data_IF_756095061023
#
_entry.id   IF_756095061023
#
_cell.length_a   1.000
_cell.length_b   1.000
_cell.length_c   1.000
_cell.angle_alpha   90.00
_cell.angle_beta   90.00
_cell.angle_gamma   90.00
#
_symmetry.space_group_name_H-M   'P 1'
#
loop_
_entity.id
_entity.type
_entity.pdbx_description
1 polymer ?
#
# COMPACT_ATOMS: atom_id res chain seq x y z
N UNK A 1 -3.34 -3.44 -30.85
CA UNK A 1 -3.55 -4.80 -30.05
C UNK A 1 -2.64 -5.57 -30.07
N UNK A 2 -1.93 -6.01 -31.62
CA UNK A 2 -0.49 -7.31 -30.81
C UNK A 2 0.40 -6.84 -30.15
N UNK A 3 0.81 -5.46 -29.92
CA UNK A 3 1.50 -5.19 -28.97
C UNK A 3 1.40 -5.55 -27.33
N UNK A 4 -0.27 -5.01 -27.11
CA UNK A 4 -0.23 -5.54 -25.83
C UNK A 4 -0.63 -6.75 -25.41
N UNK A 5 -0.69 -7.94 -26.83
CA UNK A 5 -0.64 -9.22 -26.13
C UNK A 5 0.51 -9.78 -26.19
N UNK A 6 1.55 -9.35 -26.86
CA UNK A 6 3.02 -9.79 -26.82
C UNK A 6 3.67 -9.34 -25.36
N UNK A 7 3.43 -7.94 -24.58
CA UNK A 7 3.37 -7.26 -23.95
C UNK A 7 2.71 -8.66 -22.40
N UNK A 8 1.57 -8.95 -22.50
CA UNK A 8 1.22 -9.42 -21.57
C UNK A 8 1.83 -11.19 -21.86
N UNK A 9 2.32 -11.33 -22.66
CA UNK A 9 3.12 -12.91 -22.72
C UNK A 9 4.75 -12.70 -22.69
N UNK A 10 5.14 -11.71 -22.55
CA UNK A 10 6.72 -11.43 -22.32
C UNK A 10 6.96 -11.49 -20.45
N UNK A 11 5.71 -11.41 -19.95
CA UNK A 11 6.26 -11.62 -18.23
C UNK A 11 4.56 -12.32 -17.67
N UNK A 12 5.10 -12.33 -16.10
CA UNK A 12 3.86 -13.10 -15.50
C UNK A 12 2.39 -12.30 -15.14
N UNK A 13 1.85 -12.41 -16.62
CA UNK A 13 0.37 -11.13 -16.21
C UNK A 13 -0.57 -11.56 -14.78
N UNK A 14 -0.86 -12.71 -14.69
CA UNK A 14 -1.49 -13.03 -12.82
C UNK A 14 -0.66 -11.96 -12.04
N UNK A 15 0.72 -11.70 -12.24
CA UNK A 15 1.77 -11.11 -10.59
C UNK A 15 0.85 -9.83 -11.05
N UNK A 16 1.25 -9.53 -11.96
CA UNK A 16 0.57 -7.87 -12.67
C UNK A 16 -0.68 -7.34 -12.08
N UNK A 17 -1.43 -8.22 -12.37
CA UNK A 17 -3.07 -8.01 -11.85
C UNK A 17 -3.00 -7.97 -10.48
N UNK A 18 -2.17 -9.22 -9.74
CA UNK A 18 -2.41 -9.11 -8.58
C UNK A 18 -1.81 -8.12 -8.03
N UNK A 19 -0.68 -7.43 -8.42
CA UNK A 19 -0.02 -6.23 -7.73
C UNK A 19 -0.99 -5.06 -8.05
N UNK A 20 -1.35 -4.63 -9.16
CA UNK A 20 -2.16 -4.25 -9.27
C UNK A 20 -3.78 -4.00 -8.32
N UNK A 21 -3.97 -4.83 -7.95
CA UNK A 21 -5.52 -5.35 -7.08
C UNK A 21 -5.11 -5.13 -5.69
N UNK A 22 -3.70 -5.36 -5.73
CA UNK A 22 -3.82 -5.09 -4.13
C UNK A 22 -3.07 -4.04 -3.81
N UNK A 23 -2.23 -3.34 -4.65
CA UNK A 23 -2.34 -1.58 -4.62
C UNK A 23 -3.45 -0.74 -5.05
N UNK A 24 -4.16 -1.10 -5.37
CA UNK A 24 -5.44 -0.17 -5.80
C UNK A 24 -6.38 -0.61 -3.98
N UNK A 25 -6.11 -1.81 -3.32
CA UNK A 25 -7.05 -1.70 -2.10
C UNK A 25 -6.03 -1.14 -1.67
N UNK A 26 -5.16 -1.23 -1.15
CA UNK A 26 -4.37 -0.24 0.52
C UNK A 26 -4.50 0.89 -0.19
N UNK A 27 -4.49 1.56 -1.49
CA UNK A 27 -4.50 3.12 -1.66
C UNK A 27 -6.21 3.34 -1.26
N UNK A 28 -7.14 2.60 -1.68
CA UNK A 28 -8.29 2.74 -0.96
C UNK A 28 -8.50 2.72 0.36
N UNK A 29 -7.87 2.09 0.96
CA UNK A 29 -7.70 2.22 2.56
C UNK A 29 -6.89 3.09 3.51
N UNK A 30 -5.93 3.58 2.36
CA UNK A 30 -4.94 4.89 2.98
C UNK A 30 -5.80 6.00 3.26
N UNK A 31 -6.59 6.45 2.24
CA UNK A 31 -6.97 7.47 2.07
C UNK A 31 -8.58 7.57 2.96
N UNK A 32 -8.84 6.37 3.45
CA UNK A 32 -10.28 6.70 4.26
C UNK A 32 -10.17 7.38 5.81
N UNK A 33 -9.52 7.52 6.06
CA UNK A 33 -9.13 8.54 7.20
C UNK A 33 -9.49 9.85 7.11
N UNK A 34 -9.32 10.13 5.51
CA UNK A 34 -9.41 11.76 4.50
C UNK A 34 -10.97 11.92 4.38
N UNK A 35 -11.45 10.46 3.63
CA UNK A 35 -12.47 10.20 3.33
C UNK A 35 -13.78 10.36 4.53
N UNK A 36 -13.48 9.75 5.32
CA UNK A 36 -14.31 9.94 6.89
C UNK A 36 -13.96 10.82 7.86
N UNK A 37 -13.16 12.09 7.40
CA UNK A 37 -13.34 13.08 8.55
C UNK A 37 -14.23 14.12 8.79
N UNK A 38 -15.26 14.12 7.93
CA UNK A 38 -16.78 14.86 8.22
C UNK A 38 -17.19 14.44 9.35
N UNK A 39 -17.53 12.91 9.03
CA UNK A 39 -18.10 11.65 10.02
C UNK A 39 -17.29 12.15 11.61
N UNK A 40 -15.95 11.52 11.31
CA UNK A 40 -15.44 11.75 12.65
C UNK A 40 -15.04 13.27 13.30
N UNK A 41 -14.93 14.18 12.53
CA UNK A 41 -15.04 14.93 13.08
C UNK A 41 -16.32 15.66 13.99
N UNK A 42 -17.58 15.01 13.27
CA UNK A 42 -18.60 15.85 14.12
C UNK A 42 -18.69 14.51 15.36
N UNK A 43 -18.45 13.29 15.43
CA UNK A 43 -18.37 12.34 16.42
C UNK A 43 -17.71 13.02 17.30
N UNK A 44 -15.85 13.04 17.15
CA UNK A 44 -15.73 13.52 18.06
C UNK A 44 -15.02 15.39 18.17
N UNK A 45 -16.23 15.83 17.79
CA UNK A 45 -16.25 17.53 17.80
C UNK A 45 -14.86 18.17 17.78
N UNK A 46 -13.86 17.48 16.68
CA UNK A 46 -12.47 17.87 16.47
C UNK A 46 -12.04 19.54 15.73
N UNK A 47 -11.06 19.98 16.72
CA UNK A 47 -11.00 21.26 16.14
C UNK A 47 -10.11 21.11 14.61
N UNK A 48 -9.94 22.24 13.50
CA UNK A 48 -9.01 22.25 12.64
C UNK A 48 -8.22 21.60 12.60
N UNK A 49 -7.32 22.28 13.84
CA UNK A 49 -6.28 21.85 14.00
C UNK A 49 -5.46 20.24 14.16
N UNK A 50 -6.54 19.72 14.83
CA UNK A 50 -7.36 18.29 15.24
C UNK A 50 -7.34 17.00 13.84
N UNK A 51 -8.08 17.92 13.44
CA UNK A 51 -8.49 17.65 11.84
C UNK A 51 -7.33 17.20 10.81
N UNK A 52 -6.93 18.78 10.94
CA UNK A 52 -5.20 18.69 9.96
C UNK A 52 -4.31 17.95 10.98
N UNK A 53 -4.29 17.29 11.78
CA UNK A 53 -3.10 16.41 12.65
C UNK A 53 -3.98 14.68 12.14
N UNK A 54 -4.80 14.53 12.53
CA UNK A 54 -5.31 13.34 11.90
C UNK A 54 -5.35 13.16 10.10
N UNK A 55 -5.47 13.98 9.47
CA UNK A 55 -4.95 13.45 8.14
C UNK A 55 -3.42 13.29 7.61
N UNK A 56 -2.84 14.34 8.53
CA UNK A 56 -0.97 14.47 8.30
C UNK A 56 -0.60 12.95 8.83
N UNK A 57 -0.91 12.65 9.85
CA UNK A 57 -0.43 11.52 10.36
C UNK A 57 -0.06 9.82 9.48
N UNK A 58 -1.05 9.63 8.96
CA UNK A 58 -1.02 8.49 7.94
C UNK A 58 0.23 8.97 7.00
N UNK A 59 -0.35 10.15 6.08
CA UNK A 59 0.87 10.41 5.02
C UNK A 59 2.19 10.33 5.72
N UNK A 60 2.73 11.03 6.54
CA UNK A 60 3.65 10.69 7.70
C UNK A 60 4.21 9.65 7.37
N UNK A 61 3.64 9.29 8.52
CA UNK A 61 3.67 7.43 8.90
C UNK A 61 3.93 6.37 7.45
N UNK A 62 3.48 6.65 6.53
CA UNK A 62 2.94 5.95 4.97
C UNK A 62 4.76 6.54 4.33
N UNK A 63 4.92 7.13 4.81
CA UNK A 63 6.54 7.81 3.88
C UNK A 63 7.49 7.25 4.76
N UNK A 64 6.82 7.24 6.05
CA UNK A 64 8.67 6.39 6.89
C UNK A 64 8.50 4.93 6.60
N UNK A 65 7.30 4.43 6.78
CA UNK A 65 6.93 2.95 6.47
C UNK A 65 7.41 2.31 5.32
N UNK A 66 7.58 3.04 4.54
CA UNK A 66 8.06 2.75 2.72
C UNK A 66 9.78 2.10 2.85
N UNK A 67 10.63 3.09 3.77
CA UNK A 67 12.07 2.64 3.75
C UNK A 67 11.36 1.04 4.68
N UNK A 68 11.25 0.56 6.08
CA UNK A 68 11.17 -1.17 6.49
C UNK A 68 10.31 -1.62 5.40
N UNK A 69 8.97 -1.34 4.52
CA UNK A 69 8.77 -2.57 3.93
C UNK A 69 9.80 -2.85 2.64
N UNK A 70 10.25 -2.14 2.17
CA UNK A 70 11.22 -1.85 1.02
C UNK A 70 12.39 -3.11 1.47
N UNK A 71 13.02 -2.61 2.89
CA UNK A 71 14.28 -3.43 3.14
C UNK A 71 13.88 -5.44 3.45
N UNK A 72 12.55 -4.64 4.22
CA UNK A 72 11.74 -6.14 4.41
C UNK A 72 11.53 -7.07 3.13
N UNK A 73 11.06 -6.79 1.91
CA UNK A 73 10.79 -7.19 0.76
C UNK A 73 11.92 -7.31 0.00
N UNK A 74 13.28 -7.64 0.97
CA UNK A 74 14.27 -7.74 0.04
C UNK A 74 15.11 -9.12 0.68
N UNK A 75 14.60 -9.14 2.31
CA UNK A 75 14.53 -10.13 2.93
C UNK A 75 13.72 -11.31 2.51
N UNK A 76 12.42 -11.03 2.79
CA UNK A 76 11.59 -11.94 2.74
C UNK A 76 11.28 -12.30 0.94
N UNK A 77 11.29 -11.78 0.45
CA UNK A 77 10.57 -11.37 -1.11
C UNK A 77 9.15 -10.59 -0.71
N UNK A 78 9.21 -9.97 -2.28
CA UNK A 78 8.22 -9.17 -2.26
C UNK A 78 6.99 -9.39 -2.02
N UNK A 79 6.57 -10.83 -2.97
CA UNK A 79 5.27 -11.43 -2.06
C UNK A 79 5.31 -11.45 -0.98
N UNK A 80 5.99 -11.99 -0.05
CA UNK A 80 5.68 -12.55 1.15
C UNK A 80 5.55 -10.98 2.01
N UNK A 81 6.57 -9.54 1.52
CA UNK A 81 6.19 -8.71 2.67
C UNK A 81 5.14 -8.10 1.98
N UNK A 82 4.24 -8.09 0.58
CA UNK A 82 3.14 -7.65 0.33
C UNK A 82 1.89 -8.33 1.33
N UNK A 83 2.14 -9.38 1.45
CA UNK A 83 1.54 -10.62 2.51
C UNK A 83 1.65 -9.85 4.11
N UNK A 84 2.52 -10.01 4.27
CA UNK A 84 2.82 -9.04 5.57
C UNK A 84 2.26 -7.60 6.21
N UNK A 85 2.51 -7.55 5.03
CA UNK A 85 1.52 -5.49 4.96
C UNK A 85 0.35 -5.52 4.87
N UNK A 86 -0.84 -6.62 3.94
CA UNK A 86 -1.98 -6.95 3.92
C UNK A 86 -2.71 -7.28 5.41
N UNK A 87 -1.67 -8.23 6.36
CA UNK A 87 -1.81 -8.60 7.28
C UNK A 87 -1.89 -7.72 8.04
N UNK A 88 -0.75 -6.43 8.41
CA UNK A 88 -0.53 -4.95 9.13
C UNK A 88 -2.24 -4.29 9.03
N UNK A 89 -2.58 -3.80 7.61
CA UNK A 89 -3.48 -3.26 7.25
C UNK A 89 -4.81 -3.99 7.97
N UNK A 90 -5.23 -5.36 7.55
CA UNK A 90 -6.33 -6.09 8.38
C UNK A 90 -6.34 -5.60 9.65
N UNK A 91 -5.16 -5.91 10.39
CA UNK A 91 -5.03 -5.56 12.12
C UNK A 91 -5.51 -3.91 12.31
N UNK A 92 -4.52 -2.58 11.81
CA UNK A 92 -4.80 -1.61 11.84
C UNK A 92 -6.55 -1.36 11.37
N UNK A 93 -7.30 -1.66 10.03
CA UNK A 93 -8.48 -1.88 10.06
C UNK A 93 -9.80 -2.38 11.29
N UNK A 94 -9.09 -3.49 11.85
CA UNK A 94 -9.68 -3.85 12.82
C UNK A 94 -9.73 -3.41 13.98
N UNK A 95 -8.48 -2.45 14.42
CA UNK A 95 -8.21 -1.54 15.50
C UNK A 95 -9.09 -0.46 14.90
N UNK A 96 -9.15 0.10 14.67
CA UNK A 96 -9.97 1.19 13.30
C UNK A 96 -11.67 0.88 13.47
N UNK A 97 -12.40 -0.79 13.87
CA UNK A 97 -13.79 -0.62 14.13
C UNK A 97 -13.67 -0.56 15.38
N UNK A 98 -12.67 -1.74 16.24
CA UNK A 98 -12.96 -2.06 17.79
C UNK A 98 -12.63 -1.20 18.78
N UNK A 99 -11.34 -0.76 18.41
CA UNK A 99 -10.71 0.53 19.54
C UNK A 99 -10.57 2.09 19.77
N UNK A 100 -11.65 2.63 18.67
CA UNK A 100 -11.18 4.07 18.71
C UNK A 100 -12.39 4.68 19.33
N UNK A 101 -12.38 5.05 20.21
CA UNK A 101 -12.98 5.95 21.03
C UNK A 101 -12.52 7.34 21.71
N UNK A 102 -11.48 7.29 21.11
CA UNK A 102 -10.53 8.53 21.30
C UNK A 102 -9.79 9.55 20.47
N UNK A 103 -9.40 10.77 20.56
CA UNK A 103 -8.56 11.36 19.34
C UNK A 103 -7.13 11.15 19.48
N UNK A 104 -7.08 10.34 20.24
CA UNK A 104 -5.51 9.54 20.69
C UNK A 104 -5.78 8.38 19.76
N UNK A 105 -6.72 7.71 20.45
CA UNK A 105 -7.06 6.24 19.35
C UNK A 105 -6.96 6.04 17.86
N UNK A 106 -7.22 7.57 17.33
CA UNK A 106 -7.28 8.37 15.93
C UNK A 106 -6.47 8.18 15.20
N UNK A 107 -5.04 8.80 16.16
CA UNK A 107 -3.74 9.14 15.76
C UNK A 107 -3.05 7.90 15.65
N UNK A 108 -3.19 7.26 16.81
CA UNK A 108 -2.83 5.57 16.86
C UNK A 108 -3.13 5.04 15.32
N UNK A 109 -4.45 5.09 15.20
CA UNK A 109 -4.90 4.28 13.94
C UNK A 109 -4.48 4.67 12.95
N UNK A 110 -4.26 5.75 12.51
CA UNK A 110 -3.08 7.31 11.84
C UNK A 110 -1.98 6.77 11.27
N UNK A 111 -1.16 6.46 12.61
CA UNK A 111 -0.18 5.75 12.28
C UNK A 111 0.21 4.32 11.67
N UNK A 112 -0.93 3.55 12.10
CA UNK A 112 -0.98 1.99 11.71
C UNK A 112 -1.51 2.20 10.12
N UNK A 113 -2.25 3.52 9.88
CA UNK A 113 -2.64 3.08 8.55
C UNK A 113 -1.66 3.47 7.58
N UNK A 114 -0.54 4.04 7.92
CA UNK A 114 0.69 4.20 7.04
C UNK A 114 1.13 2.77 6.52
N UNK A 115 0.80 1.99 7.47
CA UNK A 115 1.39 0.68 6.43
C UNK A 115 0.83 0.44 5.04
N UNK A 116 -0.28 0.77 4.83
CA UNK A 116 -1.29 0.75 3.85
C UNK A 116 -0.49 1.74 2.65
N UNK A 117 -0.07 3.08 3.33
CA UNK A 117 0.44 3.96 2.39
C UNK A 117 1.87 3.78 1.84
N UNK A 118 2.73 2.37 2.49
CA UNK A 118 4.00 2.33 2.25
C UNK A 118 3.92 0.77 1.04
N UNK A 119 2.94 0.55 0.69
CA UNK A 119 2.31 -0.41 -0.81
C UNK A 119 2.82 -0.38 -1.93
N UNK A 120 2.75 1.19 -2.06
CA UNK A 120 3.63 1.77 -3.33
C UNK A 120 4.80 0.97 -4.25
N UNK A 121 6.02 1.03 -3.01
CA UNK A 121 7.30 0.84 -3.95
C UNK A 121 7.35 -0.72 -4.17
N UNK A 122 6.57 -1.48 -2.97
CA UNK A 122 6.70 -3.28 -3.33
C UNK A 122 5.72 -3.30 -4.64
N UNK A 123 4.56 -3.13 -4.49
CA UNK A 123 3.36 -3.26 -5.60
C UNK A 123 4.15 -2.86 -6.67
N UNK A 124 4.98 -1.54 -7.07
CA UNK A 124 5.50 -0.70 -8.68
C UNK A 124 6.57 -2.68 -8.77
N UNK A 125 7.42 -2.94 -7.85
CA UNK A 125 8.40 -3.33 -8.15
C UNK A 125 8.13 -5.15 -8.10
N UNK A 126 6.95 -5.78 -7.93
CA UNK A 126 6.57 -7.43 -7.60
C UNK A 126 5.99 -6.91 -9.18
N UNK A 127 4.68 -6.45 -9.66
CA UNK A 127 4.34 -6.32 -10.64
C UNK A 127 4.98 -6.52 -12.08
N UNK A 128 5.95 -5.12 -11.34
CA UNK A 128 7.05 -5.16 -12.76
C UNK A 128 8.35 -6.25 -13.06
N UNK A 129 8.44 -6.86 -11.85
CA UNK A 129 9.85 -8.03 -11.84
C UNK A 129 9.98 -9.17 -12.89
N UNK A 130 8.90 -9.41 -13.32
CA UNK A 130 8.56 -10.42 -14.41
C UNK A 130 8.63 -10.30 -15.26
N UNK A 131 8.85 -8.84 -15.69
CA UNK A 131 8.84 -8.14 -17.07
C UNK A 131 10.18 -7.74 -17.51
N UNK A 132 10.47 -7.94 -18.81
CA UNK A 132 11.40 -7.69 -19.83
C UNK A 132 11.89 -6.04 -19.32
N UNK A 133 12.97 -5.60 -19.19
CA UNK A 133 13.58 -3.84 -19.20
C UNK A 133 12.87 -3.06 -20.24
N UNK A 134 12.49 -3.55 -21.57
CA UNK A 134 11.48 -3.07 -22.64
C UNK A 134 9.95 -2.60 -22.25
N UNK A 135 9.55 -3.44 -21.43
CA UNK A 135 8.35 -3.25 -20.24
C UNK A 135 8.37 -3.46 -19.45
N UNK A 136 9.05 -2.73 -18.23
CA UNK A 136 8.85 -2.49 -16.99
C UNK A 136 8.49 -1.31 -17.06
N UNK A 137 8.65 -0.54 -17.71
CA UNK A 137 7.88 0.88 -17.56
C UNK A 137 6.43 1.04 -17.65
N UNK A 138 6.38 -0.06 -18.47
CA UNK A 138 4.46 0.15 -18.87
C UNK A 138 3.94 -0.59 -17.77
N UNK A 139 4.52 -1.95 -17.39
CA UNK A 139 4.02 -2.48 -15.83
C UNK A 139 3.87 -1.79 -14.68
N UNK A 140 5.02 -0.89 -14.92
CA UNK A 140 5.26 -0.23 -13.53
C UNK A 140 4.00 1.05 -13.62
N UNK A 141 3.82 1.35 -14.74
CA UNK A 141 2.31 1.96 -15.12
C UNK A 141 0.68 1.72 -14.50
N UNK A 142 0.72 0.49 -15.00
CA UNK A 142 -0.20 -0.19 -15.06
C UNK A 142 -0.81 -0.29 -13.37
N UNK A 143 0.61 -0.75 -12.90
CA UNK A 143 0.27 -0.93 -11.26
C UNK A 143 0.23 0.43 -11.06
N UNK A 144 0.72 1.13 -11.08
CA UNK A 144 0.45 2.28 -10.51
C UNK A 144 -1.07 2.78 -10.97
N UNK A 145 -1.57 2.97 -11.77
CA UNK A 145 -2.94 2.93 -11.97
C UNK A 145 -3.89 2.27 -10.96
N UNK A 146 -3.53 1.52 -10.23
CA UNK A 146 -4.04 1.29 -8.85
C UNK A 146 -4.50 2.08 -8.28
N UNK A 147 -2.99 3.25 -8.06
CA UNK A 147 -4.20 4.73 -7.29
C UNK A 147 -5.54 5.10 -7.36
N UNK A 148 -6.24 4.63 -8.83
CA UNK A 148 -8.16 4.50 -8.36
C UNK A 148 -8.30 4.38 -7.26
N UNK A 149 -7.85 3.47 -6.39
CA UNK A 149 -8.55 2.84 -5.11
C UNK A 149 -8.73 3.84 -4.14
N UNK A 150 -8.10 5.56 -4.89
CA UNK A 150 -8.35 6.59 -4.15
C UNK A 150 -9.96 7.02 -3.97
N UNK A 151 -10.10 6.77 -5.64
CA UNK A 151 -11.34 7.16 -6.30
C UNK A 151 -12.64 6.14 -5.82
N UNK A 152 -12.09 5.15 -5.68
CA UNK A 152 -13.24 3.78 -5.44
C UNK A 152 -13.67 3.95 -3.60
N UNK A 153 -12.72 4.31 -2.63
CA UNK A 153 -12.64 4.82 -1.08
C UNK A 153 -13.69 5.59 -1.00
N UNK A 154 -13.36 6.74 -2.07
CA UNK A 154 -14.49 8.19 -2.05
C UNK A 154 -15.99 8.04 -2.42
N UNK A 155 -16.09 7.00 -3.45
CA UNK A 155 -17.41 6.75 -4.12
C UNK A 155 -18.05 5.76 -2.96
N UNK A 156 -17.30 4.95 -2.33
CA UNK A 156 -18.41 3.61 -1.89
C UNK A 156 -18.38 4.58 -0.14
N UNK A 157 -17.07 4.77 0.45
CA UNK A 157 -16.89 4.89 1.97
C UNK A 157 -17.79 5.63 2.76
N UNK A 158 -18.72 6.98 1.92
CA UNK A 158 -19.51 7.68 2.47
C UNK A 158 -20.83 6.72 2.53
N UNK A 159 -21.69 6.18 1.67
CA UNK A 159 -22.80 5.80 1.85
C UNK A 159 -22.68 4.54 3.14
N UNK A 160 -21.58 4.05 2.96
CA UNK A 160 -21.54 2.56 3.72
C UNK A 160 -21.69 3.42 4.86
N UNK A 161 -20.64 4.64 5.17
CA UNK A 161 -20.83 5.54 6.84
C UNK A 161 -22.08 5.66 6.93
N UNK A 162 -23.00 6.36 6.17
CA UNK A 162 -24.50 7.04 6.59
C UNK A 162 -25.42 5.53 6.88
N UNK A 163 -25.07 4.52 6.50
CA UNK A 163 -25.66 3.14 6.43
C UNK A 163 -25.62 2.86 7.87
N UNK A 164 -24.23 2.19 7.66
CA UNK A 164 -23.80 1.41 8.90
C UNK A 164 -22.57 2.25 10.36
N UNK A 165 -22.81 3.80 10.28
CA UNK A 165 -22.12 4.55 10.82
C UNK A 165 -20.66 4.48 10.41
N UNK A 166 -19.39 5.11 10.76
CA UNK A 166 -18.06 5.54 10.15
C UNK A 166 -16.80 4.24 10.72
N UNK A 167 -16.96 3.49 12.09
CA UNK A 167 -16.61 2.83 12.65
C UNK A 167 -16.68 1.80 11.70
N UNK A 168 -18.00 1.65 11.05
CA UNK A 168 -18.51 -0.16 9.76
C UNK A 168 -17.71 -0.45 9.31
N UNK A 169 -17.20 1.05 8.67
CA UNK A 169 -16.43 1.38 6.99
C UNK A 169 -15.26 0.43 7.14
N UNK A 170 -14.25 0.85 8.34
CA UNK A 170 -13.09 0.23 8.92
C UNK A 170 -13.34 -1.23 9.03
N UNK A 171 -14.60 -1.81 9.83
CA UNK A 171 -15.02 -3.21 9.39
C UNK A 171 -15.06 -4.18 8.29
N UNK A 172 -15.48 -3.17 6.95
CA UNK A 172 -15.98 -3.73 5.84
C UNK A 172 -14.46 -3.47 5.17
N UNK A 173 -13.18 -2.36 5.31
CA UNK A 173 -12.26 -2.87 4.45
C UNK A 173 -11.24 -3.57 5.56
N UNK A 174 -11.15 -3.66 6.31
CA UNK A 174 -10.65 -5.41 7.17
C UNK A 174 -10.98 -6.37 6.50
N UNK A 175 -12.21 -6.88 6.10
CA UNK A 175 -12.41 -7.87 5.72
C UNK A 175 -12.51 -7.74 4.15
N UNK A 176 -12.43 -6.74 3.26
CA UNK A 176 -12.10 -6.23 2.11
C UNK A 176 -10.84 -6.57 1.42
N UNK A 177 -10.25 -6.23 2.60
CA UNK A 177 -8.16 -6.74 2.49
C UNK A 177 -8.01 -7.92 2.18
N UNK A 178 -8.78 -8.94 2.94
CA UNK A 178 -8.72 -10.41 2.61
C UNK A 178 -8.65 -10.97 1.35
N UNK A 179 -9.44 -10.25 0.48
CA UNK A 179 -9.63 -10.26 -1.09
C UNK A 179 -8.60 -10.45 -1.96
N UNK A 180 -7.47 -9.13 -1.54
CA UNK A 180 -6.17 -9.16 -2.63
C UNK A 180 -5.08 -9.89 -2.02
N UNK A 181 -5.61 -10.29 -0.34
CA UNK A 181 -4.64 -10.69 -0.25
C UNK A 181 -4.62 -12.92 -0.23
N UNK A 182 -5.90 -13.23 -0.69
CA UNK A 182 -6.01 -13.97 -1.05
C UNK A 182 -5.96 -14.82 -2.49
N UNK A 183 -5.50 -13.20 -3.53
CA UNK A 183 -5.53 -12.90 -4.85
C UNK A 183 -4.24 -13.29 -5.32
N UNK A 184 -3.09 -12.50 -4.29
CA UNK A 184 -1.51 -12.45 -4.19
C UNK A 184 -1.12 -13.98 -3.66
N UNK A 185 -2.01 -14.46 -2.97
CA UNK A 185 -1.20 -15.71 -2.43
C UNK A 185 -1.38 -17.12 -3.32
N UNK A 186 -2.66 -16.70 -4.19
CA UNK A 186 -3.17 -17.95 -5.74
C UNK A 186 -2.22 -17.39 -6.70
N UNK A 187 -2.04 -16.37 -7.47
CA UNK A 187 -2.11 -15.63 -9.08
C UNK A 187 -0.57 -15.00 -8.46
N UNK A 188 -0.42 -14.62 -7.40
CA UNK A 188 1.42 -13.73 -7.71
C UNK A 188 2.71 -15.02 -7.77
N UNK A 189 3.23 -15.02 -8.02
CA UNK A 189 4.83 -15.33 -8.26
C UNK A 189 5.93 -14.21 -7.97
N UNK A 190 7.13 -15.03 -6.98
CA UNK A 190 8.21 -13.73 -7.26
C UNK A 190 8.61 -14.15 -8.16
N UNK A 191 9.40 -12.75 -8.30
CA UNK A 191 10.01 -12.53 -9.49
C UNK A 191 11.79 -13.23 -9.13
N UNK A 192 12.39 -13.95 -10.23
CA UNK A 192 13.47 -14.32 -9.97
C UNK A 192 14.34 -13.20 -9.93
N UNK A 193 14.59 -12.16 -10.33
CA UNK A 193 15.56 -10.95 -10.08
C UNK A 193 15.81 -10.52 -8.96
N UNK A 194 15.66 -11.11 -7.54
CA UNK A 194 15.62 -10.81 -6.24
C UNK A 194 16.93 -11.59 -5.66
N UNK A 195 18.26 -10.65 -5.47
CA UNK A 195 19.23 -10.76 -5.41
C UNK A 195 18.98 -11.18 -3.50
N UNK A 196 18.16 -12.11 -2.70
CA UNK A 196 18.44 -12.49 -1.69
C UNK A 196 19.74 -12.66 -0.34
N UNK A 197 20.71 -12.48 -1.41
CA UNK A 197 22.29 -12.48 -0.37
C UNK A 197 22.34 -10.77 -0.22
N UNK A 198 21.88 -9.46 -0.92
CA UNK A 198 22.09 -8.42 -0.50
C UNK A 198 21.30 -7.85 0.77
N UNK A 199 22.56 -7.85 1.55
CA UNK A 199 22.75 -7.07 2.97
C UNK A 199 22.92 -5.78 3.29
N UNK A 200 21.93 -5.67 3.95
CA UNK A 200 21.88 -3.98 4.71
C UNK A 200 23.75 -3.35 4.74
N UNK A 201 24.59 -3.76 5.06
CA UNK A 201 25.79 -4.17 5.31
C UNK A 201 26.74 -3.68 4.18
N UNK A 202 25.76 -4.24 3.02
CA UNK A 202 27.03 -4.49 1.72
C UNK A 202 26.13 -2.91 0.27
N UNK A 203 24.87 -2.95 0.77
CA UNK A 203 23.87 -1.60 0.36
C UNK A 203 24.85 -0.42 0.61
N UNK A 204 24.88 -0.21 1.84
CA UNK A 204 25.29 1.03 2.78
C UNK A 204 26.41 1.60 1.86
N UNK A 205 27.28 1.24 2.00
CA UNK A 205 29.04 1.41 1.24
C UNK A 205 28.87 1.70 -0.57
N UNK A 206 27.68 1.12 -1.08
CA UNK A 206 27.53 1.73 -2.28
C UNK A 206 26.74 2.86 -2.47
N UNK A 207 25.85 2.88 -1.68
CA UNK A 207 25.23 3.99 -1.84
C UNK A 207 26.04 4.87 -1.39
N UNK A 208 27.39 5.37 -1.06
CA UNK A 208 28.07 6.40 -0.54
C UNK A 208 29.21 6.57 -1.47
N UNK A 209 29.87 5.25 -2.26
CA UNK A 209 30.47 5.24 -3.51
C UNK A 209 29.87 6.02 -4.73
N UNK A 210 28.53 5.57 -4.85
CA UNK A 210 27.88 6.59 -5.69
C UNK A 210 27.71 8.11 -5.91
N UNK A 211 28.27 8.64 -4.58
CA UNK A 211 27.53 10.32 -4.39
C UNK A 211 29.30 10.75 -5.18
N UNK A 212 30.46 10.35 -4.76
CA UNK A 212 32.06 10.28 -5.30
C UNK A 212 31.68 10.44 -6.80
N UNK A 213 31.94 11.46 -7.26
CA UNK A 213 32.08 11.36 -8.74
C UNK A 213 33.54 11.10 -9.30
N UNK A 214 33.52 10.70 -10.55
CA UNK A 214 34.66 10.06 -10.49
C UNK A 214 35.72 11.13 -10.85
N UNK A 215 37.03 10.82 -9.57
CA UNK A 215 38.00 12.13 -9.55
C UNK A 215 38.86 12.24 -11.07
N UNK A 216 38.67 13.38 -11.93
CA UNK A 216 39.71 13.84 -12.95
C UNK A 216 40.92 13.43 -12.73
#
# INVERSE_FOLDING_TARGET
>A
MADFRNFLKSGHAPTLGAAFFYFMCSCAIWVINGVMAPFIGETFQLTPAQKGLMLSVPIFAGALMRFPLGVLAQYIGRKNATLVEMGGIALAMAYGYFMVESFNDLLAMGVLLGIAGASFGVALSLGSGSFPPRYKGLAMGLVGAGNVGTAVSALLAPPLAHAFGWQAVYGFAAIGILIPMVVMIVFAKEPDDIDTHASFKTMWPACLKKTAGPSA
#
